data_IF_333142525032
#
_entry.id   IF_333142525032
#
_cell.length_a   1.000
_cell.length_b   1.000
_cell.length_c   1.000
_cell.angle_alpha   90.00
_cell.angle_beta   90.00
_cell.angle_gamma   90.00
#
_symmetry.space_group_name_H-M   'P 1'
#
loop_
_entity.id
_entity.type
_entity.pdbx_description
1 polymer ?
#
# COMPACT_ATOMS: atom_id res chain seq x y z
N UNK A 1 -56.66 -21.37 31.89
CA UNK A 1 -56.73 -23.21 32.44
C UNK A 1 -55.43 -24.03 31.17
N UNK A 2 -54.76 -24.90 31.83
CA UNK A 2 -54.21 -25.25 32.98
C UNK A 2 -52.77 -26.25 32.71
N UNK A 3 -51.61 -25.77 33.66
CA UNK A 3 -51.24 -26.48 34.40
C UNK A 3 -51.80 -28.40 33.79
N UNK A 4 -50.66 -29.40 34.69
CA UNK A 4 -49.05 -29.51 34.76
C UNK A 4 -48.95 -31.36 35.16
N UNK A 5 -48.23 -31.67 34.45
CA UNK A 5 -47.26 -32.74 35.26
C UNK A 5 -47.93 -34.19 35.51
N UNK A 6 -46.14 -35.13 35.22
CA UNK A 6 -46.10 -35.80 36.08
C UNK A 6 -46.03 -37.69 35.67
N UNK A 7 -44.88 -37.94 35.86
CA UNK A 7 -44.17 -39.29 35.93
C UNK A 7 -45.28 -40.57 35.66
N UNK A 8 -44.54 -41.82 35.93
CA UNK A 8 -44.37 -42.90 36.17
C UNK A 8 -43.88 -44.62 35.72
N UNK A 9 -42.42 -44.51 36.15
CA UNK A 9 -42.48 -45.77 36.14
C UNK A 9 -40.96 -46.14 36.47
N UNK A 10 -40.88 -45.71 38.35
CA UNK A 10 -40.49 -46.61 38.98
C UNK A 10 -40.86 -47.91 38.87
N UNK A 11 -39.99 -49.42 39.20
CA UNK A 11 -39.98 -50.59 39.65
C UNK A 11 -39.22 -51.59 38.83
N UNK A 12 -37.71 -51.67 39.68
CA UNK A 12 -37.33 -53.00 39.45
C UNK A 12 -35.77 -52.61 40.37
N UNK A 13 -36.14 -52.45 41.57
CA UNK A 13 -35.10 -52.63 42.28
C UNK A 13 -35.53 -54.07 42.57
N UNK A 14 -34.86 -55.00 43.34
CA UNK A 14 -33.59 -55.08 44.59
C UNK A 14 -33.05 -56.23 44.64
N UNK A 15 -32.16 -56.73 44.20
CA UNK A 15 -31.34 -58.14 45.21
C UNK A 15 -30.43 -58.77 44.76
N UNK A 16 -29.21 -57.53 45.57
CA UNK A 16 -28.04 -58.43 46.05
C UNK A 16 -27.16 -57.76 47.20
N UNK A 17 -27.90 -57.29 48.49
CA UNK A 17 -27.44 -56.55 49.20
C UNK A 17 -26.21 -57.74 49.86
N UNK A 18 -25.30 -56.97 50.31
CA UNK A 18 -24.15 -57.61 51.38
C UNK A 18 -22.74 -57.91 50.94
N UNK A 19 -22.13 -57.11 51.22
CA UNK A 19 -20.56 -57.53 51.56
C UNK A 19 -20.14 -56.57 52.71
N UNK A 20 -19.26 -56.14 54.02
CA UNK A 20 -19.46 -55.62 54.34
C UNK A 20 -18.23 -54.43 55.05
N UNK A 21 -18.30 -53.98 55.43
CA UNK A 21 -17.52 -52.83 55.71
C UNK A 21 -16.07 -53.16 56.49
N UNK A 22 -14.67 -52.67 56.05
CA UNK A 22 -13.57 -53.03 56.74
C UNK A 22 -13.32 -51.42 57.45
N UNK A 23 -13.08 -51.79 58.95
CA UNK A 23 -12.75 -50.73 59.88
C UNK A 23 -11.78 -50.23 59.56
N UNK A 24 -11.32 -48.92 60.23
CA UNK A 24 -10.32 -47.91 61.01
C UNK A 24 -8.96 -48.28 60.65
N UNK A 25 -7.88 -47.41 59.61
CA UNK A 25 -6.54 -46.64 60.07
C UNK A 25 -5.57 -47.77 60.43
N UNK A 26 -4.74 -48.01 59.35
CA UNK A 26 -3.29 -48.46 59.33
C UNK A 26 -2.23 -46.77 59.02
N UNK A 27 -1.12 -46.52 58.94
CA UNK A 27 -0.86 -45.13 59.13
C UNK A 27 -0.56 -44.39 57.79
N UNK A 28 -0.17 -43.21 57.78
CA UNK A 28 -0.30 -42.20 56.57
C UNK A 28 1.19 -42.57 56.39
N UNK A 29 1.34 -42.77 54.40
CA UNK A 29 2.47 -42.28 54.21
C UNK A 29 3.18 -40.59 54.32
N UNK A 30 4.36 -40.31 54.51
CA UNK A 30 4.68 -39.27 55.15
C UNK A 30 4.52 -38.96 53.78
N UNK A 31 3.73 -37.24 53.94
CA UNK A 31 3.85 -36.28 52.82
C UNK A 31 5.44 -36.13 52.66
N UNK A 32 5.44 -36.56 51.01
CA UNK A 32 6.99 -36.55 50.48
C UNK A 32 6.90 -35.26 49.88
N UNK A 33 7.93 -34.66 50.32
CA UNK A 33 7.37 -33.31 50.06
C UNK A 33 7.70 -32.74 48.40
N UNK A 34 7.02 -31.72 48.26
CA UNK A 34 7.25 -31.23 46.99
C UNK A 34 8.47 -31.13 46.24
N UNK A 35 8.87 -31.93 45.08
CA UNK A 35 9.88 -31.68 44.55
C UNK A 35 9.73 -29.90 43.76
N UNK A 36 10.21 -29.03 44.62
CA UNK A 36 10.68 -27.87 43.60
C UNK A 36 11.53 -28.22 42.93
N UNK A 37 10.38 -28.29 41.82
CA UNK A 37 11.58 -28.53 40.45
C UNK A 37 12.71 -27.50 40.03
N UNK A 38 14.21 -28.16 40.46
CA UNK A 38 15.27 -26.89 40.22
C UNK A 38 15.31 -26.63 39.26
N UNK A 39 15.98 -24.99 39.43
CA UNK A 39 15.58 -23.73 38.68
C UNK A 39 16.43 -24.45 37.61
N UNK A 40 17.39 -25.03 36.82
CA UNK A 40 17.54 -25.72 36.52
C UNK A 40 16.53 -26.48 35.43
N UNK A 41 16.00 -27.40 35.80
CA UNK A 41 14.67 -28.47 35.00
C UNK A 41 14.16 -27.12 34.89
N UNK A 42 13.37 -26.54 35.14
CA UNK A 42 12.47 -25.46 34.62
C UNK A 42 12.73 -24.90 33.22
N UNK A 43 14.34 -24.20 33.33
CA UNK A 43 15.03 -23.49 32.33
C UNK A 43 15.30 -24.80 31.25
N UNK A 44 15.57 -25.73 31.61
CA UNK A 44 15.56 -27.24 30.50
C UNK A 44 14.30 -27.20 30.01
N UNK A 45 12.99 -27.25 30.49
CA UNK A 45 12.00 -27.20 30.20
C UNK A 45 11.42 -25.98 28.99
N UNK A 46 11.51 -25.12 29.60
CA UNK A 46 11.21 -23.89 29.30
C UNK A 46 12.14 -23.35 27.73
N UNK A 47 13.84 -23.44 28.31
CA UNK A 47 14.66 -23.12 26.98
C UNK A 47 13.98 -22.43 25.83
N UNK A 48 13.07 -22.98 25.04
CA UNK A 48 12.68 -22.54 23.57
C UNK A 48 12.01 -21.16 23.59
N UNK A 49 10.48 -21.31 24.73
CA UNK A 49 10.11 -20.29 24.61
C UNK A 49 11.00 -18.78 25.19
N UNK A 50 11.89 -18.98 26.24
CA UNK A 50 12.69 -18.23 27.55
C UNK A 50 13.39 -17.53 26.25
N UNK A 51 14.36 -18.27 25.18
CA UNK A 51 15.21 -17.79 23.91
C UNK A 51 14.53 -17.54 22.76
N UNK A 52 13.02 -17.34 22.64
CA UNK A 52 12.07 -16.77 21.36
C UNK A 52 11.49 -15.37 22.39
N UNK A 53 11.53 -15.25 23.69
CA UNK A 53 10.95 -14.54 24.29
C UNK A 53 12.13 -13.17 24.72
N UNK A 54 13.52 -13.46 24.75
CA UNK A 54 14.84 -12.48 24.34
C UNK A 54 14.98 -12.59 23.27
N UNK A 55 14.88 -13.04 22.05
CA UNK A 55 14.75 -12.91 20.99
C UNK A 55 13.76 -11.86 20.33
N UNK A 56 12.59 -11.79 21.01
CA UNK A 56 11.43 -10.78 20.06
C UNK A 56 11.76 -9.44 21.25
N UNK A 57 12.37 -9.77 22.63
CA UNK A 57 12.67 -8.33 23.94
C UNK A 57 13.89 -7.47 22.77
N UNK A 58 14.71 -8.59 22.29
CA UNK A 58 15.98 -7.81 21.30
C UNK A 58 15.03 -6.85 19.95
N UNK A 59 14.76 -7.98 19.07
CA UNK A 59 14.11 -7.28 18.17
C UNK A 59 13.04 -6.08 18.45
N UNK A 60 12.28 -5.90 19.58
CA UNK A 60 11.87 -4.96 20.08
C UNK A 60 12.91 -3.72 20.62
N UNK A 61 13.72 -4.14 21.33
CA UNK A 61 14.93 -3.17 22.13
C UNK A 61 15.64 -3.07 20.84
N UNK A 62 15.73 -2.99 19.48
CA UNK A 62 16.49 -2.61 18.36
C UNK A 62 15.50 -1.77 17.56
N UNK A 63 14.07 -2.34 17.76
CA UNK A 63 13.04 -1.69 17.00
C UNK A 63 13.20 -0.31 17.13
N UNK A 64 12.56 -0.38 18.71
CA UNK A 64 12.56 0.98 19.74
C UNK A 64 14.10 1.69 19.67
N UNK A 65 14.97 1.18 19.38
CA UNK A 65 16.01 1.70 19.52
C UNK A 65 16.93 2.50 18.17
N UNK A 66 16.43 1.79 17.41
CA UNK A 66 16.26 2.41 15.46
C UNK A 66 15.25 3.62 15.64
N UNK A 67 13.67 3.13 15.84
CA UNK A 67 12.76 4.42 15.77
C UNK A 67 13.30 5.40 16.96
N UNK A 68 13.77 5.04 18.13
CA UNK A 68 14.14 6.31 19.04
C UNK A 68 15.15 6.99 18.45
N UNK A 69 16.41 6.67 18.18
CA UNK A 69 17.49 6.65 17.45
C UNK A 69 17.40 7.45 15.91
N UNK A 70 16.06 7.05 15.19
CA UNK A 70 15.87 8.06 14.12
C UNK A 70 14.81 9.45 14.43
N UNK A 71 14.52 9.59 15.88
CA UNK A 71 13.69 10.84 16.63
C UNK A 71 15.11 11.50 17.14
N UNK A 72 16.07 10.38 17.46
CA UNK A 72 16.53 11.70 18.46
C UNK A 72 18.21 11.94 18.05
N UNK A 73 18.82 11.31 17.10
CA UNK A 73 20.16 11.51 16.14
C UNK A 73 20.00 12.93 15.60
N UNK A 74 19.57 13.99 16.59
CA UNK A 74 20.05 15.40 16.46
C UNK A 74 19.13 16.25 17.45
N UNK A 75 19.79 16.14 19.00
CA UNK A 75 19.18 17.51 19.67
C UNK A 75 20.01 18.53 19.46
N UNK A 76 18.50 19.77 19.21
CA UNK A 76 19.83 21.48 19.55
C UNK A 76 18.60 21.39 20.45
N UNK A 77 19.28 21.84 21.62
CA UNK A 77 18.65 22.10 22.84
C UNK A 77 18.22 23.99 22.70
N UNK A 78 17.47 24.40 21.67
CA UNK A 78 16.70 25.47 22.30
C UNK A 78 15.62 25.92 21.31
N UNK A 79 14.30 24.79 21.37
CA UNK A 79 13.30 25.07 20.48
C UNK A 79 11.90 24.88 21.14
N UNK A 80 11.84 25.22 22.49
CA UNK A 80 10.03 25.29 23.14
C UNK A 80 9.27 26.70 22.54
N UNK A 81 8.70 25.97 21.79
CA UNK A 81 7.19 27.20 21.52
C UNK A 81 8.17 28.13 20.85
N UNK A 82 8.62 28.20 19.26
CA UNK A 82 8.36 28.95 18.42
C UNK A 82 7.53 29.08 17.30
N UNK A 83 6.32 30.28 16.88
CA UNK A 83 5.16 30.18 16.17
C UNK A 83 6.38 29.85 14.42
N UNK A 84 6.28 29.36 13.69
CA UNK A 84 6.67 29.07 12.16
C UNK A 84 7.82 30.24 12.22
N UNK A 85 9.18 29.75 11.76
CA UNK A 85 9.86 31.09 11.33
C UNK A 85 9.73 31.37 9.76
N UNK A 86 9.26 32.14 9.73
CA UNK A 86 8.44 32.55 7.99
C UNK A 86 9.21 33.25 6.91
N UNK A 87 10.50 32.53 7.47
CA UNK A 87 11.74 32.81 6.67
C UNK A 87 12.16 31.45 5.35
N UNK A 88 11.35 30.46 6.18
CA UNK A 88 11.77 29.13 5.48
C UNK A 88 10.29 28.90 4.56
N UNK A 89 10.31 28.71 3.15
CA UNK A 89 8.70 28.52 2.29
C UNK A 89 8.83 27.08 2.69
N UNK A 90 7.64 26.89 3.89
CA UNK A 90 6.86 25.85 4.21
C UNK A 90 6.48 25.35 3.49
N UNK A 91 6.07 25.34 2.41
CA UNK A 91 5.31 25.15 1.09
C UNK A 91 6.27 23.76 0.58
N UNK A 92 5.20 22.86 0.41
CA UNK A 92 5.64 21.78 -0.51
C UNK A 92 5.70 22.16 -1.92
N UNK A 93 6.76 21.30 -2.62
CA UNK A 93 7.14 21.74 -3.55
C UNK A 93 7.11 20.52 -4.71
N UNK A 94 6.97 19.32 -3.93
CA UNK A 94 6.63 18.07 -4.28
C UNK A 94 7.95 17.36 -4.87
N UNK A 95 9.25 18.00 -4.35
CA UNK A 95 10.76 18.41 -4.38
C UNK A 95 11.59 17.96 -3.11
N UNK A 96 12.35 16.92 -2.74
CA UNK A 96 12.80 16.81 -1.79
C UNK A 96 14.00 17.81 -1.77
N UNK A 97 14.07 18.64 -0.40
CA UNK A 97 15.08 19.61 -0.05
C UNK A 97 16.76 19.18 -0.69
N UNK A 98 16.77 18.17 -0.15
CA UNK A 98 17.84 17.59 -0.54
C UNK A 98 18.65 16.94 -1.31
N UNK A 99 17.50 17.21 -2.80
CA UNK A 99 18.36 17.10 -4.17
C UNK A 99 18.43 18.52 -4.72
N UNK A 100 17.95 19.65 -4.30
CA UNK A 100 18.11 21.01 -4.79
C UNK A 100 18.85 21.48 -4.64
N UNK A 101 20.23 21.50 -5.13
CA UNK A 101 21.51 22.23 -5.42
C UNK A 101 21.64 23.56 -5.70
N UNK A 102 20.40 24.22 -5.73
CA UNK A 102 20.04 25.81 -5.52
C UNK A 102 19.75 26.31 -3.78
N UNK A 103 19.44 25.41 -3.06
CA UNK A 103 19.16 25.35 -1.57
C UNK A 103 20.27 25.44 -1.17
N UNK A 104 20.96 26.47 -0.13
CA UNK A 104 21.80 26.76 0.83
C UNK A 104 21.72 26.75 2.41
N UNK A 105 21.12 25.30 2.61
CA UNK A 105 21.35 24.94 4.03
C UNK A 105 21.89 24.37 4.69
N UNK A 106 22.30 24.89 5.82
CA UNK A 106 23.83 23.93 6.38
C UNK A 106 23.04 22.61 7.01
N UNK A 107 21.98 22.82 7.31
CA UNK A 107 20.76 21.76 7.85
C UNK A 107 20.43 21.09 6.94
N UNK A 108 20.23 21.00 5.66
CA UNK A 108 20.68 19.78 4.66
C UNK A 108 21.12 19.61 4.06
N UNK A 109 21.50 17.69 4.32
CA UNK A 109 22.34 17.02 3.81
C UNK A 109 22.28 16.77 1.95
N UNK A 110 22.78 17.23 1.24
CA UNK A 110 22.69 17.41 -0.25
C UNK A 110 22.90 15.92 -0.48
N UNK A 111 22.09 15.23 -1.23
CA UNK A 111 22.41 13.99 -1.63
C UNK A 111 21.75 13.56 -3.13
N UNK A 112 22.61 12.45 -3.79
CA UNK A 112 21.61 11.84 -5.15
C UNK A 112 20.78 11.31 -5.45
N UNK A 113 20.08 11.18 -6.16
CA UNK A 113 18.56 11.15 -5.83
C UNK A 113 18.39 9.52 -5.62
N UNK A 114 19.79 8.41 -6.37
CA UNK A 114 20.14 6.95 -5.94
C UNK A 114 20.18 6.71 -4.33
N UNK A 115 21.04 7.59 -3.58
CA UNK A 115 21.31 7.72 -2.27
C UNK A 115 20.55 7.71 -0.86
N UNK A 116 19.24 8.89 -1.76
CA UNK A 116 18.03 9.48 -1.01
C UNK A 116 17.32 7.96 -1.33
N UNK A 117 16.66 7.46 -2.24
CA UNK A 117 16.02 6.72 -2.95
C UNK A 117 16.93 5.23 -1.31
N UNK A 118 18.13 4.66 -1.90
CA UNK A 118 18.46 3.88 -0.88
C UNK A 118 18.24 3.92 0.90
N UNK A 119 18.28 5.00 1.14
CA UNK A 119 17.79 5.73 2.10
C UNK A 119 16.77 5.50 2.99
N UNK A 120 16.06 5.00 1.52
CA UNK A 120 14.21 4.76 1.99
C UNK A 120 13.92 2.80 2.30
N UNK A 121 14.99 1.93 1.80
CA UNK A 121 15.05 0.97 2.29
C UNK A 121 15.03 0.03 3.46
N UNK A 122 15.56 0.63 4.49
CA UNK A 122 15.39 0.22 5.63
C UNK A 122 14.16 0.76 6.60
N UNK A 123 13.67 1.66 6.25
CA UNK A 123 12.57 2.33 6.88
C UNK A 123 11.52 1.61 6.32
N UNK A 124 11.33 1.51 4.93
CA UNK A 124 10.20 0.57 4.41
C UNK A 124 10.54 -0.30 4.68
N UNK A 125 11.45 -1.53 4.66
CA UNK A 125 11.24 -2.39 5.36
C UNK A 125 10.93 -2.89 6.48
N UNK A 126 11.48 -2.10 7.56
CA UNK A 126 11.03 -1.83 8.97
C UNK A 126 9.33 -1.70 8.84
N UNK A 127 9.05 -0.51 8.51
CA UNK A 127 7.19 -0.13 8.59
C UNK A 127 6.86 -1.00 7.48
N UNK A 128 6.65 -1.90 7.15
CA UNK A 128 5.98 -3.13 6.39
C UNK A 128 5.37 -2.37 5.03
N UNK A 129 6.35 -1.32 4.80
CA UNK A 129 5.35 -0.49 3.39
C UNK A 129 5.28 -1.11 1.62
N UNK A 130 6.68 -2.27 1.51
CA UNK A 130 6.58 -2.89 0.91
C UNK A 130 5.36 -4.01 0.31
N UNK A 131 4.97 -4.35 1.78
CA UNK A 131 3.57 -5.35 1.36
C UNK A 131 2.42 -4.27 1.16
N UNK A 132 2.17 -3.42 1.42
CA UNK A 132 1.34 -2.67 1.43
C UNK A 132 0.66 -1.85 -0.50
N UNK A 133 2.38 -1.21 -0.88
CA UNK A 133 2.60 -1.16 -2.41
C UNK A 133 2.37 -2.70 -3.19
N UNK A 134 2.71 -3.74 -2.70
CA UNK A 134 2.42 -4.50 -3.22
C UNK A 134 0.81 -4.79 -3.54
N UNK A 135 -0.03 -4.82 -2.50
CA UNK A 135 -1.19 -5.13 -2.12
C UNK A 135 -1.73 -4.24 -3.22
N UNK A 136 -1.43 -2.79 -3.20
CA UNK A 136 -2.42 -1.69 -3.96
C UNK A 136 -1.89 -2.06 -5.62
N UNK A 137 -0.78 -2.23 -5.83
CA UNK A 137 -0.18 -2.36 -7.44
C UNK A 137 -0.61 -3.57 -7.98
N UNK A 138 -0.78 -5.09 -7.17
CA UNK A 138 -1.55 -6.47 -7.46
C UNK A 138 -3.39 -6.01 -7.89
N UNK A 139 -4.01 -5.04 -7.52
CA UNK A 139 -5.09 -4.38 -7.68
C UNK A 139 -5.34 -3.70 -8.68
N UNK A 140 -4.42 -2.84 -9.28
CA UNK A 140 -4.54 -2.01 -10.26
C UNK A 140 -4.71 -3.05 -11.78
N UNK A 141 -5.54 -2.36 -12.00
CA UNK A 141 -5.76 -2.93 -13.72
C UNK A 141 -6.48 -1.91 -14.57
N UNK A 142 -6.57 -2.30 -16.12
CA UNK A 142 -7.12 -1.15 -17.27
C UNK A 142 -5.63 -0.67 -17.65
N UNK A 143 -6.30 0.59 -17.61
CA UNK A 143 -5.34 1.75 -18.09
C UNK A 143 -5.20 2.59 -16.63
N UNK A 144 -3.52 2.16 -16.30
CA UNK A 144 -3.24 2.57 -14.87
C UNK A 144 -2.48 4.01 -15.39
N UNK A 145 -2.62 4.83 -14.45
CA UNK A 145 -1.64 5.91 -13.82
C UNK A 145 -1.07 5.92 -12.27
N UNK A 146 0.18 6.45 -12.09
CA UNK A 146 0.76 6.48 -10.68
C UNK A 146 1.37 7.64 -10.70
N UNK A 147 0.75 8.25 -9.81
CA UNK A 147 1.15 10.01 -9.19
C UNK A 147 2.08 9.54 -7.88
N UNK A 148 3.02 10.70 -8.47
CA UNK A 148 4.04 10.45 -7.12
C UNK A 148 5.12 9.31 -7.40
N UNK A 149 5.11 9.02 -8.41
CA UNK A 149 6.16 7.62 -8.87
C UNK A 149 7.66 8.15 -8.28
N UNK A 150 8.14 8.78 -8.12
CA UNK A 150 9.25 9.32 -7.22
C UNK A 150 10.64 8.42 -8.02
N UNK A 151 11.43 7.26 -7.52
CA UNK A 151 12.26 6.50 -8.24
C UNK A 151 11.35 4.91 -8.79
N UNK A 152 10.30 5.18 -8.64
CA UNK A 152 9.57 3.77 -9.31
C UNK A 152 9.56 2.82 -8.11
N UNK A 153 9.46 3.12 -7.28
CA UNK A 153 9.29 1.82 -5.82
C UNK A 153 8.47 0.96 -5.95
N UNK A 154 7.28 1.64 -6.94
CA UNK A 154 6.03 0.52 -7.19
C UNK A 154 6.12 -0.12 -8.46
N UNK A 155 6.60 -0.15 -9.39
CA UNK A 155 7.21 -1.07 -10.53
C UNK A 155 7.39 -2.04 -10.50
N UNK A 156 7.75 -2.66 -9.31
CA UNK A 156 8.44 -4.14 -9.31
C UNK A 156 7.39 -5.00 -9.23
N UNK A 157 6.34 -4.13 -8.52
CA UNK A 157 5.20 -5.08 -8.23
C UNK A 157 3.72 -5.04 -9.02
N UNK A 158 3.88 -4.48 -10.08
CA UNK A 158 2.61 -4.12 -11.09
C UNK A 158 2.77 -5.72 -11.86
N UNK A 159 1.89 -6.33 -12.39
CA UNK A 159 2.09 -7.14 -13.41
C UNK A 159 1.96 -6.81 -14.88
N UNK A 160 2.74 -6.48 -15.38
CA UNK A 160 3.31 -6.12 -16.74
C UNK A 160 3.08 -7.57 -17.95
N UNK A 161 2.02 -8.60 -17.89
CA UNK A 161 2.24 -9.06 -19.02
C UNK A 161 0.89 -9.20 -19.55
N UNK A 162 -0.05 -8.61 -19.66
CA UNK A 162 -0.62 -7.84 -20.99
C UNK A 162 0.04 -6.15 -21.66
N UNK A 163 0.49 -5.66 -20.79
CA UNK A 163 1.37 -4.67 -21.25
C UNK A 163 2.24 -4.88 -22.31
N UNK A 164 2.82 -6.11 -22.06
CA UNK A 164 4.11 -6.07 -22.88
C UNK A 164 4.03 -7.35 -23.96
N UNK A 165 2.49 -7.77 -23.63
CA UNK A 165 1.65 -8.67 -24.74
C UNK A 165 1.52 -8.36 -25.98
N UNK A 166 1.93 -9.12 -27.19
CA UNK A 166 1.84 -9.47 -28.67
C UNK A 166 2.80 -8.54 -28.78
N UNK A 167 3.72 -7.42 -28.71
CA UNK A 167 4.30 -6.39 -28.92
C UNK A 167 6.39 -6.98 -29.69
N UNK A 168 6.32 -8.40 -29.61
CA UNK A 168 7.52 -8.58 -30.05
C UNK A 168 8.80 -8.66 -29.01
N UNK A 169 8.45 -8.62 -27.37
CA UNK A 169 9.39 -8.19 -26.76
C UNK A 169 9.92 -9.84 -26.85
N UNK A 170 9.20 -10.80 -26.19
CA UNK A 170 9.44 -12.01 -27.05
C UNK A 170 10.17 -13.13 -28.05
N UNK A 171 9.55 -12.23 -29.44
CA UNK A 171 10.03 -12.33 -30.37
C UNK A 171 8.93 -13.78 -30.63
N UNK A 172 7.49 -13.75 -29.98
CA UNK A 172 6.37 -14.62 -31.13
C UNK A 172 5.95 -13.99 -32.25
N UNK A 173 5.01 -15.31 -32.53
CA UNK A 173 4.17 -14.34 -33.86
C UNK A 173 3.13 -14.10 -32.89
N UNK A 174 2.33 -13.31 -34.22
CA UNK A 174 1.00 -12.35 -33.83
C UNK A 174 0.05 -13.48 -32.94
N UNK A 175 -0.20 -14.45 -33.60
CA UNK A 175 -1.52 -15.86 -34.06
C UNK A 175 -0.89 -16.43 -32.55
N UNK A 176 0.68 -16.57 -32.03
CA UNK A 176 0.53 -17.55 -31.16
C UNK A 176 0.40 -16.45 -29.58
N UNK A 177 0.41 -15.41 -29.64
CA UNK A 177 0.50 -14.20 -28.31
C UNK A 177 -1.36 -14.61 -28.40
N UNK A 178 -2.21 -13.97 -29.28
CA UNK A 178 -3.61 -14.34 -29.04
C UNK A 178 -3.97 -15.54 -28.73
N UNK A 179 -3.48 -16.93 -29.23
CA UNK A 179 -3.69 -17.78 -28.10
C UNK A 179 -3.61 -18.06 -27.04
N UNK A 180 -2.45 -17.75 -26.23
CA UNK A 180 -1.89 -17.39 -25.02
C UNK A 180 -2.62 -16.42 -24.51
N UNK A 181 -3.39 -14.85 -24.90
CA UNK A 181 -3.92 -14.41 -24.20
C UNK A 181 -4.92 -14.94 -24.36
N UNK A 182 -5.95 -15.86 -24.92
CA UNK A 182 -7.07 -16.36 -24.64
C UNK A 182 -7.46 -17.15 -23.64
N UNK A 183 -5.84 -17.94 -23.25
CA UNK A 183 -6.33 -19.16 -22.29
C UNK A 183 -5.63 -18.28 -21.25
N UNK A 184 -4.80 -17.60 -21.26
CA UNK A 184 -4.71 -16.50 -19.86
C UNK A 184 -5.81 -15.95 -19.23
N UNK A 185 -6.69 -15.45 -19.97
CA UNK A 185 -7.93 -14.89 -19.51
C UNK A 185 -8.92 -15.75 -19.11
N UNK A 186 -9.00 -17.17 -20.61
CA UNK A 186 -10.21 -17.90 -19.71
C UNK A 186 -9.59 -18.88 -17.67
N UNK A 187 -8.50 -18.97 -17.87
CA UNK A 187 -7.71 -19.27 -16.63
C UNK A 187 -8.23 -18.53 -15.40
N UNK A 188 -8.09 -16.96 -15.90
CA UNK A 188 -8.91 -15.80 -14.92
C UNK A 188 -9.85 -15.77 -14.23
N UNK A 189 -10.96 -15.90 -15.67
CA UNK A 189 -12.06 -15.71 -15.39
C UNK A 189 -12.80 -17.01 -14.75
N UNK A 190 -12.07 -18.25 -14.97
CA UNK A 190 -12.15 -19.57 -14.19
C UNK A 190 -11.88 -19.31 -13.00
N UNK A 191 -10.69 -18.56 -12.37
CA UNK A 191 -10.36 -18.33 -11.20
C UNK A 191 -11.74 -16.97 -9.87
N UNK A 192 -11.69 -16.19 -10.98
CA UNK A 192 -12.57 -15.03 -10.66
C UNK A 192 -14.07 -15.80 -10.29
N UNK A 193 -14.51 -16.86 -10.94
CA UNK A 193 -15.53 -17.58 -10.83
C UNK A 193 -15.55 -17.95 -9.74
N UNK A 194 -14.62 -19.14 -9.50
CA UNK A 194 -14.52 -19.99 -8.12
C UNK A 194 -14.13 -19.35 -6.87
N UNK A 195 -13.27 -17.86 -7.26
CA UNK A 195 -13.42 -17.35 -5.44
C UNK A 195 -14.77 -16.38 -5.23
N UNK A 196 -15.55 -16.48 -6.08
CA UNK A 196 -17.34 -15.57 -6.05
C UNK A 196 -18.36 -16.75 -5.15
N UNK A 197 -17.88 -17.80 -5.21
CA UNK A 197 -18.78 -19.48 -4.34
C UNK A 197 -19.92 -19.41 -5.43
N UNK A 198 -19.81 -19.20 -6.63
CA UNK A 198 -21.31 -19.51 -7.64
C UNK A 198 -20.86 -21.11 -8.04
N UNK A 199 -21.79 -21.95 -7.84
CA UNK A 199 -21.79 -23.12 -7.89
C UNK A 199 -22.23 -23.64 -9.20
N UNK A 200 -22.69 -22.69 -10.36
CA UNK A 200 -23.34 -22.86 -11.57
C UNK A 200 -21.97 -21.63 -12.11
N UNK A 201 -21.20 -22.65 -13.05
CA UNK A 201 -20.72 -21.96 -14.27
C UNK A 201 -21.65 -22.09 -15.56
N UNK A 202 -22.50 -22.10 -15.74
CA UNK A 202 -23.92 -21.26 -16.67
C UNK A 202 -24.65 -20.29 -16.35
N UNK A 203 -24.38 -19.51 -17.17
CA UNK A 203 -24.58 -17.52 -16.97
C UNK A 203 -23.99 -17.10 -16.78
N UNK A 204 -22.71 -17.11 -16.25
CA UNK A 204 -21.49 -15.86 -16.79
C UNK A 204 -20.92 -15.87 -18.04
N UNK A 205 -22.05 -15.05 -18.33
CA UNK A 205 -21.78 -14.59 -20.46
C UNK A 205 -20.31 -14.26 -19.96
N UNK A 206 -19.63 -15.40 -20.89
CA UNK A 206 -18.01 -15.06 -20.97
C UNK A 206 -17.85 -14.25 -22.08
N UNK A 207 -18.84 -13.47 -23.12
CA UNK A 207 -18.94 -12.56 -24.17
C UNK A 207 -18.86 -11.29 -23.67
N UNK A 208 -19.67 -10.72 -22.33
CA UNK A 208 -19.69 -10.02 -21.72
C UNK A 208 -18.47 -9.82 -21.20
N UNK A 209 -17.92 -10.68 -20.79
CA UNK A 209 -16.52 -10.68 -20.05
C UNK A 209 -15.43 -10.41 -20.39
N UNK A 210 -15.62 -10.03 -21.61
CA UNK A 210 -14.29 -10.13 -23.14
C UNK A 210 -13.87 -8.81 -23.18
N UNK A 211 -13.85 -7.76 -22.16
CA UNK A 211 -13.25 -6.64 -22.52
C UNK A 211 -11.47 -7.03 -21.66
N UNK A 212 -10.79 -6.52 -21.99
CA UNK A 212 -9.42 -6.57 -21.89
C UNK A 212 -9.40 -5.33 -20.35
N UNK A 213 -8.57 -5.63 -19.64
CA UNK A 213 -8.27 -4.97 -18.36
C UNK A 213 -9.25 -4.61 -17.15
N UNK A 214 -10.53 -5.61 -17.03
CA UNK A 214 -11.58 -5.73 -16.03
C UNK A 214 -11.11 -6.70 -15.16
N UNK A 215 -10.31 -7.29 -14.44
CA UNK A 215 -9.46 -8.24 -14.02
C UNK A 215 -8.68 -7.44 -13.04
N UNK A 216 -8.62 -7.92 -12.02
CA UNK A 216 -7.22 -7.21 -11.15
C UNK A 216 -6.01 -7.71 -11.10
N UNK A 217 -5.03 -6.68 -11.26
CA UNK A 217 -3.90 -7.40 -11.92
C UNK A 217 -3.56 -7.19 -13.16
N UNK A 218 -4.94 -7.07 -14.24
CA UNK A 218 -4.56 -7.05 -15.68
C UNK A 218 -4.82 -5.45 -16.23
N UNK A 219 -3.51 -5.00 -16.24
CA UNK A 219 -2.84 -4.00 -16.28
C UNK A 219 -2.78 -3.89 -18.22
N UNK A 220 -2.94 -2.88 -18.59
CA UNK A 220 -2.98 -3.04 -20.05
C UNK A 220 -2.05 -1.70 -20.66
N UNK A 221 -1.99 -0.21 -19.64
CA UNK A 221 -0.89 0.97 -19.99
C UNK A 221 -0.91 1.41 -18.55
N UNK A 222 0.69 1.85 -18.19
CA UNK A 222 1.17 2.45 -17.38
C UNK A 222 1.61 3.57 -17.65
N UNK A 223 1.09 4.89 -17.02
CA UNK A 223 1.72 5.76 -17.30
C UNK A 223 2.05 6.79 -15.64
N UNK A 224 3.38 6.63 -15.63
CA UNK A 224 4.06 7.54 -14.20
C UNK A 224 3.86 8.94 -14.29
N UNK A 225 3.98 9.46 -13.27
CA UNK A 225 3.81 11.09 -13.23
C UNK A 225 4.49 11.57 -11.72
N UNK A 226 5.60 12.54 -12.11
CA UNK A 226 6.68 12.80 -10.87
C UNK A 226 7.32 14.31 -11.52
N UNK A 227 7.32 15.37 -10.22
CA UNK A 227 7.81 16.49 -10.82
C UNK A 227 9.16 16.48 -11.14
N UNK A 228 10.09 15.50 -10.29
CA UNK A 228 11.49 15.51 -9.68
C UNK A 228 12.13 14.67 -11.11
N UNK A 229 13.04 16.01 -11.84
CA UNK A 229 13.92 15.18 -13.15
C UNK A 229 15.21 14.12 -12.42
N UNK A 230 15.56 14.24 -11.23
CA UNK A 230 16.21 13.37 -10.64
C UNK A 230 15.63 12.34 -10.03
N UNK A 231 14.64 11.90 -9.79
CA UNK A 231 13.99 10.68 -8.94
C UNK A 231 13.79 9.74 -10.33
N UNK A 232 13.42 10.64 -11.76
CA UNK A 232 12.69 10.26 -12.61
C UNK A 232 14.05 9.45 -13.50
N UNK A 233 15.39 10.02 -13.33
CA UNK A 233 16.28 9.25 -13.75
C UNK A 233 16.32 8.13 -12.90
N UNK A 234 16.10 7.71 -11.63
CA UNK A 234 16.37 6.62 -11.10
C UNK A 234 15.22 6.14 -11.30
N UNK A 235 14.12 6.34 -11.85
CA UNK A 235 12.57 5.96 -12.17
C UNK A 235 12.98 5.28 -13.43
N UNK A 236 13.25 5.87 -14.53
CA UNK A 236 13.67 5.24 -16.00
C UNK A 236 13.91 4.12 -15.47
N UNK A 237 15.24 4.40 -14.63
CA UNK A 237 16.57 2.92 -14.84
C UNK A 237 15.74 1.89 -14.34
N UNK A 238 15.33 1.92 -13.38
CA UNK A 238 14.36 0.72 -12.48
C UNK A 238 13.20 0.19 -13.28
N UNK A 239 12.60 1.14 -14.56
CA UNK A 239 11.34 0.67 -14.89
C UNK A 239 12.56 0.00 -16.14
N UNK A 240 12.77 0.27 -16.88
CA UNK A 240 13.94 -0.62 -17.49
C UNK A 240 14.38 -1.92 -17.70
N UNK A 241 14.57 -2.10 -15.79
CA UNK A 241 15.25 -3.67 -15.44
C UNK A 241 13.97 -4.25 -14.70
N UNK A 242 12.70 -3.69 -14.38
CA UNK A 242 11.70 -4.31 -14.07
C UNK A 242 10.82 -4.49 -15.18
N UNK A 243 10.75 -3.89 -16.21
CA UNK A 243 9.88 -4.53 -16.85
C UNK A 243 9.89 -5.41 -18.32
N UNK A 244 9.60 -6.67 -18.31
CA UNK A 244 10.26 -7.62 -18.54
C UNK A 244 10.49 -7.16 -20.74
N UNK A 245 11.60 -7.46 -21.50
CA UNK A 245 12.25 -7.35 -22.43
C UNK A 245 12.29 -5.66 -22.68
N UNK A 246 12.22 -5.14 -21.76
CA UNK A 246 12.32 -2.96 -22.03
C UNK A 246 13.74 -2.99 -21.83
N UNK A 247 14.62 -3.86 -20.97
CA UNK A 247 15.59 -3.86 -21.14
C UNK A 247 16.44 -3.95 -22.27
N UNK A 248 16.14 -4.37 -23.34
CA UNK A 248 16.18 -4.95 -24.90
C UNK A 248 15.81 -3.83 -25.76
N UNK A 249 14.46 -3.17 -25.65
CA UNK A 249 14.36 -2.04 -26.45
C UNK A 249 14.80 -0.73 -25.86
N UNK A 250 14.58 -0.66 -24.74
CA UNK A 250 15.59 1.00 -24.60
C UNK A 250 17.31 0.79 -24.89
N UNK A 251 17.77 -0.55 -24.79
CA UNK A 251 19.24 -0.23 -25.45
C UNK A 251 19.58 0.24 -26.60
N UNK A 252 18.50 0.32 -28.04
CA UNK A 252 18.23 1.03 -28.96
C UNK A 252 17.93 2.38 -29.04
N UNK A 253 17.76 2.77 -27.66
CA UNK A 253 17.34 4.40 -27.40
C UNK A 253 18.49 5.34 -27.26
N UNK A 254 18.55 6.44 -27.62
CA UNK A 254 19.32 7.38 -27.33
C UNK A 254 18.43 8.10 -25.65
N UNK A 255 19.95 7.80 -25.31
CA UNK A 255 19.50 8.80 -23.72
C UNK A 255 19.75 10.01 -23.85
N UNK A 256 18.41 11.04 -24.19
CA UNK A 256 18.58 12.14 -24.14
C UNK A 256 18.85 12.65 -22.53
N UNK A 257 19.33 13.98 -22.40
CA UNK A 257 18.83 15.08 -21.18
C UNK A 257 17.49 14.63 -20.40
N UNK A 258 16.86 14.67 -19.34
CA UNK A 258 15.68 14.60 -19.06
C UNK A 258 14.98 16.14 -19.16
N UNK A 259 13.85 16.56 -19.95
CA UNK A 259 13.38 17.09 -20.16
C UNK A 259 12.94 17.88 -18.78
N UNK A 260 12.35 18.91 -19.13
CA UNK A 260 12.17 20.05 -17.64
C UNK A 260 10.57 19.52 -17.23
N UNK A 261 9.96 19.37 -18.43
CA UNK A 261 8.43 18.51 -18.60
C UNK A 261 7.79 17.77 -19.83
N UNK A 262 7.16 16.51 -19.45
CA UNK A 262 6.96 16.15 -20.63
C UNK A 262 7.89 14.87 -20.71
N UNK A 263 7.02 14.11 -21.73
CA UNK A 263 7.31 12.49 -21.65
C UNK A 263 9.30 12.06 -21.51
N UNK A 264 9.20 11.61 -20.52
CA UNK A 264 11.04 10.64 -20.31
C UNK A 264 11.25 9.53 -20.44
N UNK A 265 9.74 8.68 -20.79
CA UNK A 265 10.04 7.17 -21.17
C UNK A 265 8.76 7.22 -22.51
N UNK A 266 8.90 7.18 -23.63
CA UNK A 266 7.68 6.86 -24.60
C UNK A 266 7.87 5.42 -25.26
N UNK A 267 7.35 4.18 -24.75
CA UNK A 267 7.58 2.95 -25.60
C UNK A 267 6.40 2.31 -25.43
N UNK A 268 6.38 1.13 -26.53
CA UNK A 268 5.43 0.47 -26.31
C UNK A 268 4.03 1.14 -27.31
N UNK A 269 4.28 1.87 -28.46
CA UNK A 269 3.04 2.89 -29.13
C UNK A 269 2.28 3.53 -27.78
N UNK A 270 3.27 4.12 -26.40
CA UNK A 270 2.70 4.90 -25.54
C UNK A 270 1.80 3.96 -24.64
N UNK A 271 2.13 2.49 -24.67
CA UNK A 271 1.46 1.87 -23.26
C UNK A 271 2.01 2.18 -22.14
N UNK A 272 3.40 2.44 -22.37
CA UNK A 272 4.62 2.53 -20.93
C UNK A 272 5.30 4.07 -21.18
N UNK A 273 4.25 4.78 -20.14
CA UNK A 273 5.09 5.76 -20.06
C UNK A 273 5.55 6.31 -18.74
N UNK A 274 6.29 7.56 -18.75
CA UNK A 274 7.04 8.13 -17.74
C UNK A 274 7.05 9.80 -18.56
N UNK A 275 6.37 10.55 -17.23
CA UNK A 275 6.30 11.85 -17.37
C UNK A 275 7.29 12.48 -16.56
N UNK A 276 7.64 13.56 -16.68
CA UNK A 276 7.82 14.77 -15.66
C UNK A 276 6.52 16.06 -16.13
N UNK A 277 5.91 16.22 -14.94
CA UNK A 277 5.01 16.76 -14.82
C UNK A 277 4.44 17.23 -13.00
N UNK A 278 3.88 18.55 -13.17
CA UNK A 278 3.61 18.48 -11.79
C UNK A 278 1.59 17.89 -11.67
N UNK A 279 1.71 17.23 -11.47
CA UNK A 279 0.51 16.71 -10.71
C UNK A 279 -0.81 17.82 -9.89
N UNK A 280 -0.22 18.80 -9.61
CA UNK A 280 -1.25 19.72 -9.09
C UNK A 280 -1.71 20.63 -10.40
N UNK A 281 -1.06 20.36 -11.58
CA UNK A 281 -1.77 20.78 -13.62
C UNK A 281 -2.04 19.42 -13.78
N UNK A 282 -2.89 20.35 -14.90
CA UNK A 282 -3.24 19.13 -16.11
C UNK A 282 -2.62 17.72 -16.21
N UNK A 283 -2.89 16.84 -15.76
CA UNK A 283 -2.45 15.29 -16.21
C UNK A 283 -2.04 14.73 -17.40
N UNK A 284 -1.61 13.99 -17.88
CA UNK A 284 -1.35 13.34 -19.23
C UNK A 284 -2.11 12.46 -19.20
N UNK A 285 -2.95 12.52 -20.58
CA UNK A 285 -4.43 11.64 -20.78
C UNK A 285 -3.76 10.20 -21.10
N UNK A 286 -4.61 9.43 -20.70
CA UNK A 286 -4.43 8.03 -21.12
C UNK A 286 -4.32 7.56 -22.90
N UNK A 287 -3.44 6.51 -23.49
CA UNK A 287 -3.54 6.26 -24.49
C UNK A 287 -4.25 5.62 -24.91
N UNK A 288 -5.01 5.09 -25.66
CA UNK A 288 -6.10 4.47 -26.31
C UNK A 288 -5.56 3.16 -26.77
N UNK A 289 -6.05 2.48 -26.25
CA UNK A 289 -5.92 0.72 -26.10
C UNK A 289 -7.14 -0.05 -26.21
N UNK A 290 -7.29 -1.27 -27.31
CA UNK A 290 -8.00 -1.56 -28.50
C UNK A 290 -8.92 -2.51 -27.27
N UNK A 291 -9.82 -1.99 -27.57
CA UNK A 291 -11.21 -2.54 -26.37
C UNK A 291 -11.63 -2.08 -25.16
N UNK A 292 -10.64 -0.59 -24.88
CA UNK A 292 -11.12 0.55 -23.77
C UNK A 292 -11.48 1.95 -24.92
N UNK A 293 -12.23 2.62 -24.29
CA UNK A 293 -13.13 4.19 -24.40
C UNK A 293 -11.99 4.77 -24.59
N UNK A 294 -11.81 5.95 -25.68
CA UNK A 294 -11.01 7.08 -26.43
C UNK A 294 -10.98 8.22 -25.91
N UNK A 295 -11.18 8.24 -24.21
CA UNK A 295 -11.37 9.45 -23.69
C UNK A 295 -10.23 9.72 -23.00
N UNK A 296 -9.22 9.35 -23.04
CA UNK A 296 -7.74 9.70 -21.98
C UNK A 296 -8.27 9.54 -20.88
N UNK A 297 -9.18 9.01 -20.11
CA UNK A 297 -9.48 8.52 -18.60
C UNK A 297 -8.82 7.52 -18.02
N UNK A 298 -8.67 7.00 -17.24
CA UNK A 298 -7.75 6.01 -16.39
C UNK A 298 -8.87 4.79 -15.20
N UNK A 299 -8.69 3.94 -15.48
CA UNK A 299 -9.29 2.52 -15.13
C UNK A 299 -8.68 2.24 -13.39
N UNK A 300 -7.42 2.75 -13.12
CA UNK A 300 -6.58 2.65 -11.78
C UNK A 300 -5.78 3.85 -11.75
N UNK A 301 -5.64 4.84 -10.80
CA UNK A 301 -5.24 5.92 -10.37
C UNK A 301 -4.17 5.11 -9.08
N UNK A 302 -3.48 4.89 -9.26
CA UNK A 302 -2.44 4.51 -7.97
C UNK A 302 -1.66 5.61 -7.00
N UNK A 303 -1.29 6.32 -5.74
CA UNK A 303 -0.52 7.38 -5.65
C UNK A 303 0.40 6.66 -4.27
N UNK A 304 1.20 6.34 -4.07
CA UNK A 304 2.07 6.34 -2.31
C UNK A 304 2.78 7.51 -1.83
N UNK A 305 2.87 7.96 -0.82
CA UNK A 305 3.13 9.19 0.26
C UNK A 305 3.35 10.40 -0.69
N UNK A 306 2.17 11.08 -1.82
CA UNK A 306 2.23 11.83 -2.58
C UNK A 306 1.36 13.38 -1.99
N UNK A 307 0.23 12.66 -1.20
CA UNK A 307 -0.57 13.87 -0.28
C UNK A 307 0.18 14.81 0.33
N UNK A 308 1.41 14.48 1.26
CA UNK A 308 1.90 14.66 2.20
C UNK A 308 3.21 16.10 1.48
N UNK A 309 3.60 15.49 0.02
CA UNK A 309 4.47 16.63 -0.70
C UNK A 309 3.82 17.76 -1.60
N UNK A 310 2.70 17.56 -1.65
CA UNK A 310 2.11 19.01 -2.64
C UNK A 310 1.30 19.95 -1.39
N UNK A 311 1.59 21.49 -2.27
CA UNK A 311 1.29 22.39 -1.94
C UNK A 311 -0.34 22.29 -1.75
N UNK A 312 -1.35 22.08 -3.02
CA UNK A 312 -2.77 21.73 -2.41
C UNK A 312 -3.00 20.65 -2.88
N UNK A 313 -3.34 19.48 -1.11
CA UNK A 313 -3.51 18.07 -1.61
C UNK A 313 -4.96 17.85 -2.27
N UNK A 314 -5.92 18.96 -1.82
CA UNK A 314 -7.43 18.61 -2.64
C UNK A 314 -7.43 19.01 -3.67
N UNK A 315 -6.69 19.78 -4.30
CA UNK A 315 -6.62 20.15 -6.24
C UNK A 315 -5.96 18.95 -6.67
N UNK A 316 -4.71 17.87 -6.29
CA UNK A 316 -4.10 16.80 -6.83
C UNK A 316 -5.73 15.70 -6.78
N UNK A 317 -6.03 15.61 -5.49
CA UNK A 317 -6.98 14.48 -5.29
C UNK A 317 -8.32 15.11 -6.31
N UNK A 318 -8.55 16.22 -6.47
CA UNK A 318 -9.34 16.45 -7.65
C UNK A 318 -9.38 16.45 -9.02
N UNK A 319 -7.44 17.03 -9.06
CA UNK A 319 -7.46 15.99 -10.37
C UNK A 319 -7.55 14.63 -10.60
N UNK A 320 -7.13 13.95 -9.71
CA UNK A 320 -7.24 12.34 -10.07
C UNK A 320 -8.36 11.79 -10.64
N UNK A 321 -9.86 12.49 -9.74
CA UNK A 321 -11.15 12.22 -9.51
C UNK A 321 -11.61 12.69 -10.82
N UNK A 322 -10.46 13.76 -11.69
CA UNK A 322 -10.87 13.87 -13.38
C UNK A 322 -10.34 13.33 -14.15
N UNK A 323 -9.64 12.13 -13.60
CA UNK A 323 -8.79 11.10 -14.53
C UNK A 323 -9.53 10.05 -14.57
N UNK A 324 -9.67 9.94 -13.44
CA UNK A 324 -10.67 8.37 -13.45
C UNK A 324 -11.66 8.39 -14.15
N UNK A 325 -11.98 7.43 -14.63
CA UNK A 325 -13.28 6.62 -15.18
C UNK A 325 -14.37 6.21 -14.51
N UNK A 326 -15.50 7.39 -14.71
CA UNK A 326 -16.30 7.35 -13.80
C UNK A 326 -17.44 5.89 -13.76
N UNK A 327 -17.67 5.80 -12.59
CA UNK A 327 -18.61 4.34 -12.29
C UNK A 327 -17.56 3.34 -12.35
N UNK A 328 -16.48 3.02 -13.02
CA UNK A 328 -16.18 1.59 -12.74
C UNK A 328 -14.21 1.87 -12.34
N UNK A 329 -13.81 2.77 -12.22
CA UNK A 329 -12.39 3.12 -11.83
C UNK A 329 -12.23 3.49 -10.74
N UNK A 330 -11.06 3.56 -10.25
CA UNK A 330 -10.40 3.45 -8.58
C UNK A 330 -9.40 4.22 -8.43
N UNK A 331 -9.44 5.11 -7.64
CA UNK A 331 -8.39 5.76 -7.13
C UNK A 331 -7.78 4.93 -5.72
N UNK A 332 -6.91 4.89 -5.68
CA UNK A 332 -5.91 3.58 -4.38
C UNK A 332 -4.42 4.47 -4.02
N UNK A 333 -5.07 4.97 -2.92
CA UNK A 333 -4.08 6.09 -2.19
C UNK A 333 -3.59 4.97 -0.85
N UNK A 334 -1.91 5.35 -0.82
CA UNK A 334 -1.25 4.49 0.10
C UNK A 334 -0.52 5.87 0.86
N UNK A 335 -1.15 6.24 1.97
CA UNK A 335 -0.46 7.66 2.56
C UNK A 335 -0.06 7.56 4.00
N UNK A 336 0.87 8.56 4.69
CA UNK A 336 1.32 8.89 5.84
C UNK A 336 0.47 10.13 6.25
N UNK A 337 -0.33 10.18 7.40
CA UNK A 337 -0.96 11.14 8.26
C UNK A 337 -0.70 11.33 9.78
N UNK A 338 -1.41 12.09 10.03
CA UNK A 338 -1.89 11.48 11.58
C UNK A 338 -2.24 10.43 11.96
N UNK A 339 -1.96 9.97 13.13
CA UNK A 339 -2.13 8.77 14.13
C UNK A 339 -3.11 9.20 14.92
N UNK A 340 -3.33 8.18 16.05
CA UNK A 340 -3.80 8.52 17.13
C UNK A 340 -3.27 9.38 17.88
N UNK A 341 -4.56 9.85 19.18
CA UNK A 341 -4.24 10.80 19.53
C UNK A 341 -2.90 11.09 20.23
N UNK A 342 -2.10 10.26 20.94
CA UNK A 342 -1.31 10.56 21.47
C UNK A 342 0.39 10.40 20.88
N UNK A 343 -0.07 10.08 19.45
CA UNK A 343 1.63 9.90 18.40
C UNK A 343 1.67 11.49 17.59
N UNK A 344 0.31 12.31 17.70
CA UNK A 344 0.50 13.25 17.20
C UNK A 344 1.02 14.22 17.19
N UNK A 345 1.22 14.60 18.90
CA UNK A 345 2.29 15.38 19.58
C UNK A 345 3.75 15.53 18.94
N UNK A 346 3.70 14.00 18.79
CA UNK A 346 5.62 13.42 18.83
C UNK A 346 5.40 14.05 17.11
N UNK A 347 4.88 13.95 16.31
CA UNK A 347 4.94 13.79 14.68
C UNK A 347 4.82 15.35 14.50
N UNK A 348 4.06 16.42 15.16
CA UNK A 348 3.88 17.88 15.06
C UNK A 348 5.32 18.31 15.64
N UNK A 349 5.81 17.72 16.69
CA UNK A 349 7.12 18.53 17.14
C UNK A 349 8.13 17.84 16.72
N UNK A 350 8.27 17.19 15.41
CA UNK A 350 9.55 16.64 14.65
C UNK A 350 9.08 16.90 13.07
N UNK A 351 7.95 17.74 12.90
CA UNK A 351 7.67 18.23 11.53
C UNK A 351 8.61 18.54 10.75
N UNK A 352 9.06 19.85 11.22
CA UNK A 352 9.99 20.74 10.65
C UNK A 352 11.56 20.01 10.19
N UNK A 353 11.91 19.04 11.46
CA UNK A 353 12.90 18.48 10.86
C UNK A 353 12.81 17.58 9.80
N UNK A 354 11.11 17.17 9.57
CA UNK A 354 10.83 15.78 8.49
C UNK A 354 10.67 16.46 6.89
N UNK A 355 9.94 17.99 7.25
CA UNK A 355 10.27 18.76 6.38
C UNK A 355 11.73 19.29 5.51
N UNK A 356 12.54 19.83 6.39
CA UNK A 356 13.93 19.63 5.88
C UNK A 356 14.65 18.49 5.38
N UNK A 357 14.38 18.13 5.77
CA UNK A 357 14.87 16.32 5.06
C UNK A 357 14.36 16.03 3.78
N UNK A 358 12.66 15.43 3.64
CA UNK A 358 11.72 15.48 2.77
C UNK A 358 11.12 16.19 1.96
N UNK A 359 11.58 17.21 2.23
CA UNK A 359 10.04 18.38 1.43
C UNK A 359 8.59 18.26 1.75
N UNK A 360 8.22 17.82 2.80
CA UNK A 360 6.83 17.58 2.98
C UNK A 360 6.68 17.25 4.21
N UNK A 361 5.02 17.46 4.19
CA UNK A 361 4.49 17.23 6.05
C UNK A 361 3.92 15.83 6.48
N UNK A 362 4.10 14.78 7.00
CA UNK A 362 4.17 13.78 7.13
C UNK A 362 2.74 13.98 8.13
N UNK A 363 2.41 14.91 8.91
CA UNK A 363 1.50 14.38 9.95
C UNK A 363 0.20 15.68 9.54
N UNK A 364 -0.05 15.45 8.12
CA UNK A 364 -0.98 15.85 7.61
C UNK A 364 -2.33 15.16 7.81
N UNK A 365 -3.44 15.86 7.62
CA UNK A 365 -4.77 14.86 8.33
C UNK A 365 -5.73 14.79 6.56
N UNK A 366 -4.64 13.51 6.07
CA UNK A 366 -4.93 12.65 5.51
C UNK A 366 -6.41 12.63 4.72
N UNK A 367 -7.20 11.72 5.54
CA UNK A 367 -8.50 11.70 5.69
C UNK A 367 -9.41 12.63 5.68
N UNK A 368 -9.17 14.23 6.61
CA UNK A 368 -9.43 15.34 6.23
C UNK A 368 -9.60 15.75 4.42
N UNK A 369 -8.47 15.48 4.58
CA UNK A 369 -8.30 15.99 2.76
C UNK A 369 -8.72 15.25 1.84
N UNK A 370 -8.75 14.29 2.21
CA UNK A 370 -10.09 13.21 1.06
C UNK A 370 -11.39 13.70 0.86
N UNK A 371 -11.74 13.91 2.30
CA UNK A 371 -13.23 13.99 2.67
C UNK A 371 -13.83 15.42 2.27
N UNK A 372 -13.26 16.36 2.32
CA UNK A 372 -12.77 17.63 1.72
C UNK A 372 -12.80 17.81 0.58
N UNK A 373 -12.08 16.92 0.00
CA UNK A 373 -12.17 16.91 -2.10
C UNK A 373 -13.29 16.28 -2.38
N UNK A 374 -13.81 14.91 -1.37
CA UNK A 374 -15.15 14.34 -1.13
C UNK A 374 -16.89 15.37 -1.72
N UNK A 375 -16.33 16.47 -0.91
CA UNK A 375 -17.39 17.14 -0.85
C UNK A 375 -17.06 18.33 -1.87
N UNK A 376 -16.14 18.75 -2.59
CA UNK A 376 -15.85 19.90 -3.43
C UNK A 376 -16.22 19.07 -4.99
N UNK A 377 -15.82 17.69 -4.78
CA UNK A 377 -15.85 17.16 -6.56
C UNK A 377 -17.05 16.44 -6.32
N UNK A 378 -17.75 16.58 -7.29
CA UNK A 378 -19.14 16.29 -7.75
C UNK A 378 -18.72 14.91 -8.31
N UNK A 379 -19.50 13.66 -7.45
CA UNK A 379 -19.46 12.34 -7.46
C UNK A 379 -18.61 11.85 -7.10
N UNK A 380 -17.51 12.33 -6.14
CA UNK A 380 -16.22 12.00 -5.91
C UNK A 380 -16.60 11.59 -4.41
N UNK A 381 -16.32 9.83 -4.30
CA UNK A 381 -16.97 9.12 -3.13
C UNK A 381 -15.53 8.24 -2.28
N UNK A 382 -14.93 8.74 -0.90
CA UNK A 382 -14.54 8.08 -0.47
C UNK A 382 -14.94 6.49 -0.26
N UNK A 383 -14.55 5.24 -0.40
CA UNK A 383 -15.19 3.95 -0.32
C UNK A 383 -14.82 3.47 0.68
N UNK A 384 -13.55 3.81 1.07
CA UNK A 384 -12.97 2.79 1.85
C UNK A 384 -11.69 3.62 2.86
N UNK A 385 -11.22 3.85 3.84
CA UNK A 385 -9.77 4.40 5.05
C UNK A 385 -10.14 3.25 5.51
N UNK A 386 -8.76 2.72 5.52
CA UNK A 386 -7.81 1.09 6.22
C UNK A 386 -6.80 1.75 7.16
N UNK A 387 -6.29 1.49 8.54
CA UNK A 387 -5.07 1.56 8.88
C UNK A 387 -4.60 0.48 9.35
N UNK A 388 -3.89 -0.20 8.27
CA UNK A 388 -3.30 -1.53 8.51
C UNK A 388 -2.63 -2.13 9.04
N UNK A 389 -1.61 -1.39 9.93
CA UNK A 389 -0.51 -1.36 10.59
C UNK A 389 -0.80 -0.58 11.83
N UNK A 390 -1.04 -1.52 12.52
CA UNK A 390 -1.86 -0.88 13.72
C UNK A 390 0.01 -0.59 14.88
N UNK A 391 0.89 -1.43 14.70
CA UNK A 391 2.09 -0.84 15.44
C UNK A 391 1.98 0.19 14.98
N UNK A 392 2.03 1.32 14.12
CA UNK A 392 2.58 2.53 13.83
C UNK A 392 1.27 3.62 14.01
N UNK A 393 0.70 2.86 15.24
CA UNK A 393 -0.43 3.80 15.91
C UNK A 393 -1.46 4.47 14.59
N UNK A 394 -1.44 4.05 13.57
CA UNK A 394 -2.73 4.30 12.68
C UNK A 394 -1.98 5.76 12.08
N UNK A 395 -1.03 5.83 11.80
CA UNK A 395 -0.34 6.90 10.81
C UNK A 395 -0.15 6.52 9.58
N UNK A 396 -0.38 4.94 8.90
CA UNK A 396 -0.72 4.59 7.80
C UNK A 396 -2.07 4.53 7.51
N UNK A 397 -2.44 5.25 6.54
CA UNK A 397 -3.68 4.98 5.98
C UNK A 397 -3.70 4.61 4.47
N UNK A 398 -4.39 3.10 3.87
CA UNK A 398 -4.83 2.91 2.43
C UNK A 398 -6.55 3.68 1.87
N UNK A 399 -6.67 4.34 1.21
CA UNK A 399 -7.64 5.09 0.80
C UNK A 399 -8.34 4.59 -0.71
N UNK A 400 -9.23 4.35 -0.60
CA UNK A 400 -9.86 4.12 -2.00
C UNK A 400 -10.92 5.12 -2.04
N UNK A 401 -11.05 5.92 -3.92
CA UNK A 401 -11.86 6.55 -4.19
C UNK A 401 -12.93 6.00 -5.33
N UNK A 402 -13.45 6.46 -5.63
CA UNK A 402 -14.70 6.54 -6.94
C UNK A 402 -15.02 7.29 -7.44
N UNK A 403 -15.70 8.09 -8.81
CA UNK A 403 -16.25 9.41 -9.51
C UNK A 403 -17.97 8.27 -9.36
N UNK A 404 -18.66 8.47 -8.88
CA UNK A 404 -19.78 8.20 -8.95
C UNK A 404 -20.88 9.09 -10.05
N UNK A 405 -20.95 8.53 -11.10
CA UNK A 405 -21.74 9.49 -12.60
C UNK A 405 -22.88 9.82 -12.05
N UNK A 406 -24.05 9.34 -11.39
CA UNK A 406 -24.95 8.95 -10.70
C UNK A 406 -25.44 10.30 -9.87
N UNK A 407 -24.01 10.54 -9.01
CA UNK A 407 -24.35 11.21 -7.72
C UNK A 407 -24.14 12.75 -7.91
N UNK A 408 -23.30 13.17 -9.20
CA UNK A 408 -23.08 14.19 -9.70
C UNK A 408 -23.97 15.00 -10.68
N UNK A 409 -25.03 14.15 -10.96
CA UNK A 409 -26.34 14.22 -11.94
C UNK A 409 -27.21 15.02 -10.89
N UNK A 410 -27.07 14.86 -10.24
CA UNK A 410 -28.27 15.61 -8.49
C UNK A 410 -27.43 16.61 -7.87
N UNK A 411 -26.57 17.27 -8.54
CA UNK A 411 -25.96 18.64 -8.32
C UNK A 411 -25.69 19.25 -8.74
N UNK A 412 -25.91 19.08 -10.21
CA UNK A 412 -26.41 20.35 -11.10
C UNK A 412 -28.10 20.40 -10.79
#
# INVERSE_FOLDING_TARGET
>A
MGTRTVATRLARKTANLYKPLPSKAAPSKPISNKERATIDSIFQQRRIPFIGAGIMALCFGVYFSLVFSSFFTNPCPSCGNQLHDPSVDSCPTGRPPALDYAVQDDKIKRQTAEAFDRGLDVPELLMGYGGLREAIAKTAKGRVLEIAVGTGRNLGFYDWTEVVDGLGVDGKDEVTAVKEREKRTKERVRMAVRIRGKKEVEKFDVEKAKLPGQLEGEMLSYTGVDISADMMGVARTRLRDTVPGLKKLMRKIRVEPMPERGAVVDVLNGRVRLCIADAEEPLPPSVPVPGTPADGKYDTIVQSFGLCSVSDPVKLVANMASMVEPGTGRILLLEHGKGWSFINGLLDGYADDHFAKYGCWWNRDIEGIVREAAEKVPGLEVMEVERPLWLQFGTTLMIKLRVNPEAAKKCE
#
